data_IF_770880466112
#
_entry.id   IF_770880466112
#
_cell.length_a   1.000
_cell.length_b   1.000
_cell.length_c   1.000
_cell.angle_alpha   90.00
_cell.angle_beta   90.00
_cell.angle_gamma   90.00
#
_symmetry.space_group_name_H-M   'P 1'
#
loop_
_entity.id
_entity.type
_entity.pdbx_description
1 polymer ?
#
# COMPACT_ATOMS: atom_id res chain seq x y z
N UNK A 1 1.61 14.01 -35.42
CA UNK A 1 0.89 12.96 -34.61
C UNK A 1 0.92 13.74 -33.05
N UNK A 2 0.15 14.29 -32.22
CA UNK A 2 0.31 14.83 -30.98
C UNK A 2 0.64 13.85 -30.14
N UNK A 3 2.01 13.38 -30.05
CA UNK A 3 1.85 12.41 -28.59
C UNK A 3 0.78 12.77 -27.49
N UNK A 4 0.43 11.46 -27.78
CA UNK A 4 -0.74 10.94 -26.50
C UNK A 4 -0.52 11.15 -24.74
N UNK A 5 -0.85 12.03 -24.69
CA UNK A 5 -0.93 12.70 -23.51
C UNK A 5 -0.59 11.06 -21.68
N UNK A 6 0.12 10.90 -21.25
CA UNK A 6 0.11 9.74 -20.69
C UNK A 6 -0.01 10.78 -18.82
N UNK A 7 -0.53 9.92 -18.29
CA UNK A 7 -0.94 10.20 -16.83
C UNK A 7 -0.72 8.87 -15.27
N UNK A 8 -0.69 9.56 -14.35
CA UNK A 8 -0.84 8.25 -13.03
C UNK A 8 -1.75 8.64 -12.36
N UNK A 9 -2.51 8.08 -11.79
CA UNK A 9 -3.48 7.77 -10.73
C UNK A 9 -3.20 7.38 -9.08
N UNK A 10 -3.34 8.00 -8.26
CA UNK A 10 -3.20 7.68 -6.73
C UNK A 10 -5.06 7.35 -6.78
N UNK A 11 -5.46 6.26 -5.79
CA UNK A 11 -6.75 6.49 -5.74
C UNK A 11 -7.24 5.53 -4.53
N UNK A 12 -7.54 6.51 -3.35
CA UNK A 12 -7.56 5.98 -1.66
C UNK A 12 -9.22 5.77 -1.56
N UNK A 13 -8.91 4.51 -1.29
CA UNK A 13 -10.41 4.00 -0.96
C UNK A 13 -10.56 3.61 0.63
N UNK A 14 -11.31 4.91 1.17
CA UNK A 14 -11.73 4.83 2.64
C UNK A 14 -13.38 4.32 3.05
N UNK A 15 -13.34 3.97 4.20
CA UNK A 15 -14.48 3.60 3.94
C UNK A 15 -16.03 4.28 3.94
N UNK A 16 -15.76 5.73 3.59
CA UNK A 16 -16.90 6.07 3.50
C UNK A 16 -16.68 6.78 2.48
N UNK A 17 -15.31 7.44 2.56
CA UNK A 17 -14.82 9.14 1.04
C UNK A 17 -14.12 8.08 0.36
N UNK A 18 -13.89 8.11 -1.16
CA UNK A 18 -12.77 7.97 -1.79
C UNK A 18 -12.44 9.02 -2.30
N UNK A 19 -10.68 8.95 -2.81
CA UNK A 19 -10.36 10.44 -3.49
C UNK A 19 -9.46 10.34 -4.33
N UNK A 20 -9.16 11.08 -5.12
CA UNK A 20 -8.44 10.56 -6.06
C UNK A 20 -7.22 11.81 -6.35
N UNK A 21 -6.24 11.71 -6.42
CA UNK A 21 -5.28 12.02 -6.79
C UNK A 21 -4.83 12.10 -8.80
N UNK A 22 -4.37 12.92 -9.25
CA UNK A 22 -4.16 12.74 -10.81
C UNK A 22 -2.73 13.13 -11.26
N UNK A 23 -1.54 12.69 -11.93
CA UNK A 23 -0.69 13.72 -12.80
C UNK A 23 -0.12 13.45 -13.78
N UNK A 24 -0.81 14.19 -14.29
CA UNK A 24 0.45 13.67 -16.22
C UNK A 24 1.75 13.88 -16.13
N UNK A 25 2.33 13.21 -17.23
CA UNK A 25 3.31 13.26 -17.08
C UNK A 25 4.29 14.62 -17.75
N UNK A 26 3.59 15.17 -18.13
CA UNK A 26 4.09 16.99 -18.37
C UNK A 26 4.04 17.50 -17.48
N UNK A 27 3.59 17.38 -16.19
CA UNK A 27 3.27 18.14 -15.16
C UNK A 27 2.02 18.41 -14.68
N UNK A 28 1.26 18.44 -15.54
CA UNK A 28 -0.63 19.12 -14.59
C UNK A 28 -0.73 18.42 -13.80
N UNK A 29 -1.48 18.46 -12.78
CA UNK A 29 -2.10 17.39 -11.77
C UNK A 29 -3.19 18.47 -11.35
N UNK A 30 -3.94 17.44 -10.48
CA UNK A 30 -5.46 17.03 -9.99
C UNK A 30 -6.06 16.58 -9.19
N UNK A 31 -6.86 16.63 -8.40
CA UNK A 31 -7.35 16.22 -7.33
C UNK A 31 -8.82 15.99 -7.23
N UNK A 32 -9.17 14.80 -6.31
CA UNK A 32 -10.84 14.39 -6.13
C UNK A 32 -11.38 14.38 -4.75
N UNK A 33 -11.44 15.08 -4.35
CA UNK A 33 -11.87 14.92 -2.43
C UNK A 33 -13.45 14.19 -2.19
N UNK A 34 -13.84 13.87 -1.27
CA UNK A 34 -15.21 13.36 -0.98
C UNK A 34 -16.03 12.95 -1.48
N UNK A 35 -15.19 11.90 -2.34
CA UNK A 35 -16.78 10.81 -3.57
C UNK A 35 -17.19 9.72 -2.30
N UNK A 36 -18.25 10.50 -2.31
CA UNK A 36 -18.82 9.25 -1.27
C UNK A 36 -18.76 7.42 -1.63
N UNK A 37 -18.51 6.64 -0.69
CA UNK A 37 -18.46 5.24 -0.76
C UNK A 37 -19.67 4.35 -0.83
N UNK A 38 -20.76 4.72 -2.13
CA UNK A 38 -21.99 3.50 -2.31
C UNK A 38 -22.42 3.79 -3.39
N UNK A 39 -23.10 2.51 -3.88
CA UNK A 39 -23.97 2.13 -4.97
C UNK A 39 -25.08 2.04 -4.75
N UNK A 40 -26.85 2.53 -6.12
CA UNK A 40 -27.50 2.26 -5.60
C UNK A 40 -28.20 1.67 -7.17
N UNK A 41 -28.53 -0.17 -7.11
CA UNK A 41 -28.88 -0.44 -8.03
C UNK A 41 -30.72 -0.10 -8.12
N UNK A 42 -31.06 0.09 -9.43
CA UNK A 42 -32.46 0.79 -9.99
C UNK A 42 -33.17 -1.12 -10.00
N UNK A 43 -34.53 -0.72 -9.08
CA UNK A 43 -35.13 -1.84 -8.94
C UNK A 43 -35.40 -2.64 -10.15
N UNK A 44 -35.69 -3.83 -10.63
CA UNK A 44 -35.92 -4.54 -11.44
C UNK A 44 -35.24 -3.79 -13.11
N UNK A 45 -34.15 -3.02 -12.80
CA UNK A 45 -33.38 -2.64 -14.14
C UNK A 45 -31.65 -2.63 -13.31
N UNK A 46 -30.78 -2.96 -14.87
CA UNK A 46 -29.35 -2.99 -14.76
C UNK A 46 -29.20 -1.98 -14.33
N UNK A 47 -29.19 -0.57 -14.02
CA UNK A 47 -28.96 0.66 -13.70
C UNK A 47 -28.36 1.10 -12.71
N UNK A 48 -27.15 1.51 -12.54
CA UNK A 48 -26.22 1.82 -11.48
C UNK A 48 -26.08 3.36 -11.33
N UNK A 49 -26.44 4.03 -9.83
CA UNK A 49 -25.75 4.74 -9.17
C UNK A 49 -25.14 5.17 -8.56
N UNK A 50 -24.38 5.81 -7.95
CA UNK A 50 -23.04 6.26 -7.62
C UNK A 50 -22.82 7.38 -6.36
N UNK A 51 -22.21 7.18 -5.28
CA UNK A 51 -21.78 8.33 -4.44
C UNK A 51 -23.26 9.17 -3.78
N UNK A 52 -23.29 10.48 -4.08
CA UNK A 52 -24.45 11.12 -3.59
C UNK A 52 -25.73 10.58 -4.69
N UNK A 53 -25.67 10.61 -5.58
CA UNK A 53 -26.83 10.23 -6.82
C UNK A 53 -27.17 9.37 -6.38
N UNK A 54 -26.39 8.22 -6.02
CA UNK A 54 -26.80 7.01 -4.84
C UNK A 54 -27.34 6.97 -3.76
N UNK A 55 -27.17 7.80 -2.82
CA UNK A 55 -27.64 7.77 -1.61
C UNK A 55 -28.83 8.46 -1.63
N UNK A 56 -29.69 9.77 -2.91
CA UNK A 56 -30.63 10.43 -3.60
C UNK A 56 -31.12 9.64 -4.20
N UNK A 57 -30.71 8.41 -5.20
CA UNK A 57 -31.68 7.70 -5.74
C UNK A 57 -32.51 6.95 -4.65
N UNK A 58 -32.18 6.07 -4.04
CA UNK A 58 -32.12 5.55 -2.75
C UNK A 58 -33.38 6.29 -1.76
N UNK A 59 -32.97 7.03 -1.54
CA UNK A 59 -33.83 8.04 -0.80
C UNK A 59 -35.71 8.25 -1.51
N UNK A 60 -35.70 8.00 -2.63
CA UNK A 60 -37.19 7.78 -3.74
C UNK A 60 -37.61 6.17 -3.37
N UNK A 61 -36.97 5.77 -2.70
CA UNK A 61 -37.55 4.62 -2.67
C UNK A 61 -37.48 3.30 -4.15
N UNK A 62 -36.48 3.39 -5.02
CA UNK A 62 -36.71 3.17 -6.18
C UNK A 62 -35.64 2.49 -6.48
N UNK A 63 -34.90 2.01 -5.66
CA UNK A 63 -33.35 1.42 -5.62
C UNK A 63 -32.33 0.88 -4.11
N UNK A 64 -32.02 0.11 -4.36
CA UNK A 64 -31.02 -0.39 -3.25
C UNK A 64 -29.52 -0.13 -3.40
N UNK A 65 -30.01 0.43 -1.76
CA UNK A 65 -28.55 1.13 -1.41
C UNK A 65 -27.62 -0.11 -0.65
N UNK A 66 -26.61 0.52 -1.07
CA UNK A 66 -25.21 -0.81 -0.83
C UNK A 66 -24.19 0.37 -0.24
N UNK A 67 -23.98 0.31 0.98
CA UNK A 67 -23.31 1.40 1.66
C UNK A 67 -21.43 0.84 2.29
N UNK A 68 -21.47 -0.69 2.54
CA UNK A 68 -20.61 -1.37 2.92
C UNK A 68 -20.03 -2.40 1.70
N UNK A 69 -19.20 -1.77 1.05
CA UNK A 69 -18.56 -2.88 -0.31
C UNK A 69 -17.28 -3.52 0.66
N UNK A 70 -16.79 -2.72 1.55
CA UNK A 70 -15.41 -3.73 1.92
C UNK A 70 -15.73 -4.54 2.93
N UNK A 71 -17.14 -5.16 3.37
CA UNK A 71 -17.14 -6.23 4.43
C UNK A 71 -17.35 -5.53 5.78
N UNK A 72 -17.63 -6.69 6.65
CA UNK A 72 -16.81 -6.60 8.49
C UNK A 72 -15.72 -6.95 8.17
N UNK A 73 -15.09 -6.38 9.04
CA UNK A 73 -13.36 -6.63 9.28
C UNK A 73 -13.29 -8.15 9.94
N UNK A 74 -13.24 -8.66 10.05
CA UNK A 74 -14.19 -10.68 10.63
C UNK A 74 -13.53 -11.38 9.18
N UNK A 75 -12.22 -11.74 9.22
CA UNK A 75 -11.96 -12.82 8.10
C UNK A 75 -12.18 -13.78 7.83
N UNK A 76 -13.62 -13.44 7.66
CA UNK A 76 -14.28 -14.75 6.74
C UNK A 76 -15.01 -14.41 5.05
N UNK A 77 -14.36 -15.55 4.37
CA UNK A 77 -14.62 -15.57 3.20
C UNK A 77 -15.43 -14.21 2.22
N UNK A 78 -14.95 -14.04 1.20
CA UNK A 78 -15.74 -13.20 0.59
C UNK A 78 -17.28 -13.90 0.61
N UNK A 79 -18.01 -12.78 1.61
CA UNK A 79 -19.91 -13.06 1.66
C UNK A 79 -20.00 -12.13 0.27
N UNK A 80 -20.99 -12.82 -0.43
CA UNK A 80 -21.75 -11.92 -1.64
C UNK A 80 -22.84 -10.95 -0.85
N UNK A 81 -22.99 -9.73 -1.28
CA UNK A 81 -23.93 -8.90 -1.02
C UNK A 81 -25.26 -9.30 -1.76
N UNK A 82 -26.43 -9.42 -1.28
CA UNK A 82 -27.54 -9.72 -1.92
C UNK A 82 -27.99 -8.57 -2.30
N UNK A 83 -28.07 -8.33 -3.61
CA UNK A 83 -29.43 -7.16 -4.30
C UNK A 83 -29.92 -7.30 -5.22
N UNK A 84 -31.13 -6.94 -4.64
CA UNK A 84 -32.78 -7.68 -4.58
C UNK A 84 -32.64 -9.19 -4.45
N UNK A 85 -32.65 -10.16 -5.70
CA UNK A 85 -32.31 -11.43 -5.40
C UNK A 85 -31.84 -12.23 -5.83
N UNK A 86 -30.54 -10.99 -6.09
CA UNK A 86 -29.33 -11.48 -6.67
C UNK A 86 -28.03 -11.32 -5.73
N UNK A 87 -27.29 -12.38 -5.33
CA UNK A 87 -26.09 -12.45 -4.88
C UNK A 87 -24.95 -11.80 -5.90
N UNK A 88 -24.58 -10.63 -5.20
CA UNK A 88 -23.01 -10.29 -6.20
C UNK A 88 -21.45 -9.94 -5.29
N UNK A 89 -20.82 -10.87 -5.95
CA UNK A 89 -19.39 -10.48 -5.56
C UNK A 89 -18.93 -9.16 -4.51
N UNK A 90 -18.20 -8.96 -3.60
CA UNK A 90 -18.50 -7.34 -3.51
C UNK A 90 -17.00 -7.33 -4.22
N UNK A 91 -16.21 -7.50 -4.88
CA UNK A 91 -14.80 -7.36 -5.98
C UNK A 91 -15.29 -6.63 -6.90
N UNK A 92 -16.86 -7.17 -7.66
CA UNK A 92 -17.43 -6.79 -8.18
C UNK A 92 -18.02 -5.26 -8.43
N UNK A 93 -18.83 -5.04 -7.00
CA UNK A 93 -19.26 -4.05 -6.48
C UNK A 93 -17.80 -2.91 -6.52
N UNK A 94 -16.96 -3.57 -6.00
CA UNK A 94 -15.98 -2.48 -6.02
C UNK A 94 -15.32 -2.03 -7.19
N UNK A 95 -15.35 -3.08 -7.77
CA UNK A 95 -14.94 -2.31 -9.38
C UNK A 95 -15.92 -1.21 -10.29
N UNK A 96 -17.07 -1.52 -10.12
CA UNK A 96 -17.72 -0.84 -10.80
C UNK A 96 -17.82 0.54 -10.02
N UNK A 97 -17.72 0.62 -8.62
CA UNK A 97 -17.25 1.86 -7.30
C UNK A 97 -16.10 2.57 -8.22
N UNK A 98 -14.63 1.30 -8.07
CA UNK A 98 -13.32 1.98 -8.94
C UNK A 98 -13.42 2.77 -10.73
N UNK A 99 -14.33 2.14 -10.99
CA UNK A 99 -14.57 2.50 -12.68
C UNK A 99 -15.61 4.49 -12.61
N UNK A 100 -16.51 3.95 -11.32
CA UNK A 100 -17.26 5.46 -11.35
C UNK A 100 -15.70 6.39 -11.25
N UNK A 101 -15.32 6.16 -9.90
CA UNK A 101 -14.08 7.06 -9.75
C UNK A 101 -13.26 7.46 -10.56
N UNK A 102 -12.93 6.50 -11.50
CA UNK A 102 -11.53 6.97 -12.76
C UNK A 102 -12.48 7.81 -13.15
N UNK A 103 -13.60 7.40 -13.60
CA UNK A 103 -14.73 8.47 -14.44
C UNK A 103 -15.07 9.92 -14.08
N UNK A 104 -14.85 9.76 -12.89
CA UNK A 104 -14.78 11.41 -12.76
C UNK A 104 -13.02 11.92 -12.64
N UNK A 105 -12.14 11.90 -13.02
CA UNK A 105 -11.14 12.31 -13.22
C UNK A 105 -10.53 12.78 -14.79
N UNK A 106 -10.12 13.93 -14.88
CA UNK A 106 -9.99 14.73 -16.26
C UNK A 106 -9.08 13.97 -16.98
N UNK A 107 -7.86 13.44 -16.37
CA UNK A 107 -7.37 12.24 -18.04
C UNK A 107 -7.97 11.30 -18.39
N UNK A 108 -9.27 10.59 -17.35
CA UNK A 108 -9.41 9.44 -17.65
C UNK A 108 -10.89 9.70 -18.73
N UNK A 109 -11.66 11.21 -18.40
CA UNK A 109 -12.58 11.83 -19.48
C UNK A 109 -11.84 12.19 -20.87
N UNK A 110 -10.75 12.89 -20.87
CA UNK A 110 -9.80 13.12 -22.06
C UNK A 110 -9.18 12.12 -22.88
N UNK A 111 -9.75 10.18 -22.49
CA UNK A 111 -9.28 9.61 -22.92
C UNK A 111 -7.49 9.49 -23.06
N UNK A 112 -6.89 10.10 -22.14
CA UNK A 112 -5.46 9.94 -22.20
C UNK A 112 -4.53 8.54 -22.20
N UNK A 113 -3.58 8.23 -22.36
CA UNK A 113 -3.04 6.79 -21.73
C UNK A 113 -2.64 6.73 -20.38
N UNK A 114 -3.46 5.59 -19.51
CA UNK A 114 -3.31 5.44 -17.86
C UNK A 114 -1.96 4.37 -18.27
N UNK A 115 -0.75 4.72 -17.60
CA UNK A 115 0.87 4.35 -16.94
C UNK A 115 0.10 3.79 -16.18
N UNK A 116 -0.03 4.05 -15.03
CA UNK A 116 0.02 3.57 -13.71
C UNK A 116 -1.16 3.89 -12.66
N UNK A 117 -2.04 2.70 -12.34
CA UNK A 117 -2.85 3.53 -10.88
C UNK A 117 -2.61 2.54 -10.11
N UNK A 118 -2.60 3.17 -8.54
CA UNK A 118 -2.41 3.05 -7.22
C UNK A 118 -3.51 2.88 -6.64
N UNK A 119 -3.68 1.55 -5.82
CA UNK A 119 -5.35 1.96 -4.97
C UNK A 119 -4.55 1.86 -3.34
N UNK A 120 -4.87 2.83 -3.06
CA UNK A 120 -4.67 2.92 -1.36
C UNK A 120 -5.39 2.34 -0.54
N UNK A 121 -5.83 1.75 0.42
CA UNK A 121 -7.02 1.10 1.52
C UNK A 121 -6.58 1.00 2.56
N UNK A 122 -7.06 0.90 3.69
CA UNK A 122 -6.65 0.99 5.10
C UNK A 122 -5.68 -0.18 5.66
N UNK A 123 -6.41 -1.08 5.27
CA UNK A 123 -5.54 -2.25 5.32
C UNK A 123 -5.53 -3.30 4.36
N UNK A 124 -4.40 -3.88 3.96
CA UNK A 124 -4.37 -4.57 2.97
C UNK A 124 -4.34 -6.22 3.49
N UNK A 125 -5.79 -6.84 3.45
CA UNK A 125 -6.05 -7.95 4.00
C UNK A 125 -5.92 -8.74 3.01
N UNK A 126 -6.43 -10.16 3.18
CA UNK A 126 -6.43 -11.22 2.07
C UNK A 126 -7.85 -11.28 1.26
N UNK A 127 -8.49 -11.13 1.79
CA UNK A 127 -9.75 -10.58 1.14
C UNK A 127 -9.69 -9.04 0.54
N UNK A 128 -9.21 -8.38 1.28
CA UNK A 128 -9.43 -6.62 0.38
C UNK A 128 -8.23 -7.20 -1.19
N UNK A 129 -7.23 -7.92 -0.40
CA UNK A 129 -6.34 -8.36 -1.95
C UNK A 129 -7.10 -8.99 -3.08
N UNK A 130 -8.11 -10.21 -2.70
CA UNK A 130 -9.09 -10.76 -3.01
C UNK A 130 -9.90 -9.79 -4.22
N UNK A 131 -10.02 -8.81 -3.32
CA UNK A 131 -11.44 -8.06 -4.70
C UNK A 131 -10.56 -6.94 -5.31
N UNK A 132 -9.34 -6.35 -4.99
CA UNK A 132 -8.28 -5.51 -5.33
C UNK A 132 -8.00 -6.04 -7.03
N UNK A 133 -7.54 -7.73 -6.47
CA UNK A 133 -7.07 -8.35 -7.95
C UNK A 133 -8.51 -8.58 -8.92
N UNK A 134 -9.64 -8.87 -8.20
CA UNK A 134 -10.28 -8.66 -9.41
C UNK A 134 -10.81 -7.43 -10.24
N UNK A 135 -10.58 -6.43 -9.73
CA UNK A 135 -10.61 -4.59 -10.26
C UNK A 135 -9.25 -5.19 -11.23
N UNK A 136 -7.90 -5.31 -10.94
CA UNK A 136 -6.61 -5.52 -11.70
C UNK A 136 -6.90 -5.80 -13.06
N UNK A 137 -7.80 -7.56 -12.59
CA UNK A 137 -7.91 -8.04 -14.42
C UNK A 137 -8.85 -7.25 -14.90
N UNK A 138 -9.99 -6.38 -14.31
CA UNK A 138 -10.92 -5.94 -15.19
C UNK A 138 -10.32 -4.44 -15.89
N UNK A 139 -9.35 -3.69 -15.14
CA UNK A 139 -8.89 -2.88 -15.73
C UNK A 139 -7.30 -2.85 -16.18
N UNK A 140 -7.09 -3.88 -16.65
CA UNK A 140 -5.51 -4.59 -16.98
C UNK A 140 -5.01 -3.90 -18.42
N UNK A 141 -6.58 -3.62 -18.94
CA UNK A 141 -6.35 -2.89 -20.50
C UNK A 141 -6.34 -1.95 -20.38
N UNK A 142 -6.39 -0.75 -19.61
CA UNK A 142 -6.51 0.40 -19.30
C UNK A 142 -5.66 1.04 -18.48
N UNK A 143 -4.41 0.91 -18.15
CA UNK A 143 -3.46 0.84 -17.50
C UNK A 143 -2.34 -0.03 -17.65
N UNK A 144 -0.99 0.34 -17.65
CA UNK A 144 0.03 -0.82 -17.90
C UNK A 144 0.85 -0.90 -16.44
N UNK A 145 0.14 -0.35 -15.85
CA UNK A 145 0.99 -1.41 -14.05
C UNK A 145 -0.69 -0.68 -12.98
N UNK A 146 -0.81 -1.82 -12.47
CA UNK A 146 -2.09 -1.47 -11.17
C UNK A 146 -1.50 -2.38 -10.12
N UNK A 147 -1.08 -1.23 -8.94
CA UNK A 147 -0.60 -1.60 -7.83
C UNK A 147 -1.69 -1.14 -6.60
N UNK A 148 -1.74 -2.22 -5.36
CA UNK A 148 -2.25 -1.77 -4.17
C UNK A 148 -1.13 -1.72 -3.01
N UNK A 149 -1.50 -0.37 -1.90
CA UNK A 149 -0.52 -0.29 -1.03
C UNK A 149 -1.94 0.07 0.37
N UNK A 150 -1.09 0.23 1.58
CA UNK A 150 -1.86 0.63 2.95
C UNK A 150 -1.66 1.70 2.82
N UNK A 151 -2.81 2.59 3.13
CA UNK A 151 -2.59 3.92 3.68
C UNK A 151 -1.23 4.70 4.31
N UNK A 152 -0.54 3.60 5.08
CA UNK A 152 0.70 4.20 5.77
C UNK A 152 1.65 3.95 4.74
N UNK A 153 1.34 3.27 3.91
CA UNK A 153 2.75 3.45 2.39
C UNK A 153 2.32 4.57 1.47
N UNK A 154 1.11 5.17 1.75
CA UNK A 154 0.92 6.21 0.95
C UNK A 154 1.07 7.36 1.34
N UNK A 155 1.12 7.37 2.65
CA UNK A 155 2.11 8.36 3.76
C UNK A 155 3.07 8.44 3.57
N UNK A 156 4.20 7.57 3.61
CA UNK A 156 5.65 7.41 3.36
C UNK A 156 6.03 8.17 1.53
N UNK A 157 5.14 7.70 1.08
CA UNK A 157 5.12 8.71 -0.79
C UNK A 157 5.05 9.87 -0.26
N UNK A 158 4.23 9.94 0.00
CA UNK A 158 3.15 11.75 0.73
C UNK A 158 4.91 12.52 1.26
N UNK A 159 5.03 11.87 2.34
CA UNK A 159 6.04 12.79 3.05
C UNK A 159 7.73 12.51 2.35
N UNK A 160 7.96 11.84 1.66
CA UNK A 160 9.42 11.35 1.22
C UNK A 160 9.46 12.35 0.24
N UNK A 161 8.16 12.69 -0.88
CA UNK A 161 8.29 13.72 -1.87
C UNK A 161 8.21 15.28 -1.07
N UNK A 162 7.78 15.61 0.24
CA UNK A 162 8.07 17.06 0.54
C UNK A 162 9.57 17.62 0.71
N UNK A 163 9.68 18.81 0.68
CA UNK A 163 11.01 19.50 0.63
C UNK A 163 11.72 18.78 1.91
N UNK A 164 12.55 18.83 2.35
CA UNK A 164 13.70 18.57 3.01
C UNK A 164 14.06 19.05 4.13
N UNK A 165 13.68 20.29 4.27
CA UNK A 165 13.06 21.07 5.71
C UNK A 165 11.97 20.51 6.36
N UNK A 166 10.96 20.31 5.97
CA UNK A 166 9.83 19.88 6.34
C UNK A 166 10.03 18.27 6.99
N UNK A 167 11.24 17.43 6.05
CA UNK A 167 11.35 16.11 7.02
C UNK A 167 12.71 15.92 7.35
N UNK A 168 13.43 16.76 8.24
CA UNK A 168 15.10 16.39 8.39
C UNK A 168 14.84 15.86 9.55
N UNK A 169 13.88 16.09 10.48
CA UNK A 169 13.87 15.19 11.55
C UNK A 169 12.45 14.34 11.46
N UNK A 170 11.91 14.23 12.14
CA UNK A 170 10.12 13.31 12.30
C UNK A 170 9.18 14.26 11.58
N UNK A 171 8.41 13.26 11.27
CA UNK A 171 7.40 14.32 10.72
C UNK A 171 5.92 13.84 11.17
N UNK A 172 4.95 14.66 11.44
CA UNK A 172 3.92 14.16 12.13
C UNK A 172 2.95 14.44 10.99
N UNK A 173 1.19 13.17 11.11
CA UNK A 173 0.38 13.31 10.32
C UNK A 173 -0.28 13.18 11.57
N UNK A 174 -1.47 13.82 11.59
CA UNK A 174 -2.85 13.54 11.79
C UNK A 174 -4.62 13.54 11.13
N UNK A 175 -4.84 12.55 11.11
CA UNK A 175 -6.13 12.39 10.67
C UNK A 175 -7.06 12.05 11.48
N UNK A 176 -8.21 13.12 11.69
CA UNK A 176 -9.45 13.32 12.67
C UNK A 176 -10.68 13.14 11.51
N UNK A 177 -11.38 12.10 11.51
CA UNK A 177 -12.40 11.48 10.72
C UNK A 177 -13.35 12.03 12.03
N UNK A 178 -15.00 11.80 11.28
CA UNK A 178 -15.75 12.55 12.66
C UNK A 178 -15.68 11.19 13.70
N UNK A 179 -15.48 9.61 13.06
CA UNK A 179 -15.90 8.87 14.15
C UNK A 179 -14.27 8.80 15.26
N UNK A 180 -13.27 9.13 14.97
CA UNK A 180 -11.63 8.87 15.83
C UNK A 180 -10.77 9.47 15.51
N UNK A 181 -9.90 9.74 15.69
CA UNK A 181 -8.41 10.60 15.74
C UNK A 181 -7.31 9.48 15.36
N UNK A 182 -6.22 9.63 14.27
CA UNK A 182 -5.41 8.54 14.40
C UNK A 182 -4.03 9.69 14.45
N UNK A 183 -3.04 9.45 14.50
CA UNK A 183 -1.54 10.30 14.79
C UNK A 183 -0.52 9.00 14.30
N UNK A 184 -0.17 10.00 13.18
CA UNK A 184 1.20 9.10 12.48
C UNK A 184 3.08 9.72 12.74
N UNK A 185 3.11 9.01 13.05
CA UNK A 185 4.64 9.43 13.32
C UNK A 185 5.75 8.72 12.17
N UNK A 186 6.63 9.55 11.02
CA UNK A 186 6.97 9.18 10.33
C UNK A 186 8.74 9.61 10.64
N UNK A 187 9.40 8.58 10.99
CA UNK A 187 10.92 8.33 10.96
C UNK A 187 11.72 7.41 9.72
N UNK A 188 12.69 8.79 10.12
CA UNK A 188 13.77 8.50 8.94
C UNK A 188 14.93 8.11 8.92
N UNK A 189 15.71 7.17 9.41
CA UNK A 189 16.78 6.63 9.74
C UNK A 189 18.00 6.88 8.64
N UNK A 190 18.69 8.35 8.93
CA UNK A 190 19.91 9.02 7.91
C UNK A 190 21.18 8.60 8.16
N UNK A 191 21.02 7.52 9.08
CA UNK A 191 22.38 6.96 9.04
C UNK A 191 22.44 5.40 8.10
N UNK A 192 21.37 5.19 7.33
CA UNK A 192 21.21 4.18 6.59
C UNK A 192 21.25 4.21 5.20
N UNK A 193 21.95 3.87 4.41
CA UNK A 193 21.77 3.60 2.95
C UNK A 193 21.28 2.39 2.16
N UNK A 194 20.24 2.76 2.05
CA UNK A 194 19.36 3.28 1.31
C UNK A 194 18.59 3.72 2.58
N UNK A 195 17.92 5.12 3.37
CA UNK A 195 17.40 5.50 4.33
C UNK A 195 16.11 5.04 4.68
N UNK A 196 16.21 4.31 5.65
CA UNK A 196 15.06 3.32 5.98
C UNK A 196 13.99 4.08 7.17
N UNK A 197 12.86 4.08 6.37
CA UNK A 197 11.73 5.19 6.92
C UNK A 197 10.74 4.05 7.66
N UNK A 198 10.28 4.21 8.80
CA UNK A 198 8.88 3.86 9.69
C UNK A 198 8.19 4.99 9.97
N UNK A 199 7.06 4.12 10.07
CA UNK A 199 5.57 4.92 10.52
C UNK A 199 4.97 4.16 11.21
N UNK A 200 4.88 4.92 12.85
CA UNK A 200 4.28 4.29 14.04
C UNK A 200 2.75 5.04 13.91
N UNK A 201 1.87 4.48 14.28
CA UNK A 201 0.38 5.18 14.19
C UNK A 201 -0.53 4.71 15.63
N UNK A 202 -0.82 5.93 16.06
CA UNK A 202 -1.80 5.44 17.22
C UNK A 202 -3.66 5.65 16.76
N UNK A 203 -3.83 5.09 17.89
CA UNK A 203 -5.84 5.68 17.37
C UNK A 203 -6.82 5.97 18.46
N UNK A 204 -7.15 7.02 18.82
CA UNK A 204 -8.18 7.60 19.89
C UNK A 204 -9.31 7.73 18.92
N UNK A 205 -10.11 6.06 19.86
CA UNK A 205 -11.49 6.03 19.29
C UNK A 205 -12.66 6.77 20.35
N UNK A 206 -12.30 7.47 21.58
CA UNK A 206 -12.74 8.02 22.34
C UNK A 206 -12.72 9.60 21.76
N UNK A 207 -12.02 10.12 20.86
CA UNK A 207 -11.53 11.50 20.31
C UNK A 207 -13.07 11.44 19.60
N UNK A 208 -14.13 11.62 18.77
CA UNK A 208 -15.08 11.94 18.16
C UNK A 208 -15.78 13.41 17.82
N UNK A 209 -16.64 13.26 16.67
CA UNK A 209 -17.45 14.47 16.39
C UNK A 209 -18.86 13.43 16.27
N UNK A 210 -20.13 13.67 17.20
CA UNK A 210 -21.03 13.33 17.08
C UNK A 210 -21.19 13.80 15.76
N UNK A 211 -22.46 12.62 15.15
CA UNK A 211 -23.23 13.34 13.79
C UNK A 211 -24.36 14.17 14.19
N UNK A 212 -24.94 14.33 14.97
CA UNK A 212 -25.91 15.53 15.47
C UNK A 212 -25.51 16.00 16.71
N UNK A 213 -26.10 17.13 16.90
CA UNK A 213 -26.25 18.01 18.11
C UNK A 213 -27.82 18.38 18.50
N UNK A 214 -27.96 18.73 19.96
CA UNK A 214 -29.30 19.17 20.02
C UNK A 214 -29.54 20.63 19.45
N UNK A 215 -28.33 21.11 19.55
CA UNK A 215 -28.16 22.81 19.61
C UNK A 215 -27.17 23.51 18.77
N UNK A 216 -27.15 24.63 18.31
CA UNK A 216 -25.75 25.08 17.79
C UNK A 216 -25.18 26.04 19.18
N UNK A 217 -25.48 25.91 20.22
CA UNK A 217 -24.62 26.19 21.81
C UNK A 217 -23.91 24.48 21.99
N UNK A 218 -24.55 23.36 21.98
CA UNK A 218 -23.73 22.55 22.46
C UNK A 218 -23.03 21.96 21.43
N UNK A 219 -23.37 22.34 19.97
CA UNK A 219 -22.34 22.22 19.01
C UNK A 219 -21.10 22.88 19.56
N UNK A 220 -20.98 24.22 20.03
CA UNK A 220 -19.55 25.09 20.29
C UNK A 220 -18.88 24.75 21.60
N UNK A 221 -20.15 24.22 22.22
CA UNK A 221 -19.41 24.09 23.72
C UNK A 221 -18.41 22.47 23.33
N UNK A 222 -19.24 21.96 23.08
CA UNK A 222 -18.89 20.40 22.65
C UNK A 222 -17.09 20.68 21.57
N UNK A 223 -16.88 21.68 20.55
CA UNK A 223 -16.12 21.21 19.97
C UNK A 223 -14.66 22.49 20.75
N UNK A 224 -15.14 23.57 21.87
CA UNK A 224 -14.27 24.16 22.41
C UNK A 224 -13.61 22.84 23.65
N UNK A 225 -14.31 22.00 24.09
CA UNK A 225 -13.63 21.38 24.91
C UNK A 225 -13.21 20.02 24.00
N UNK A 226 -13.47 19.43 22.94
CA UNK A 226 -12.61 19.17 21.59
C UNK A 226 -11.29 19.43 21.37
N UNK A 227 -11.61 20.79 20.86
CA UNK A 227 -10.03 21.27 20.98
C UNK A 227 -9.01 21.70 22.00
N UNK A 228 -9.16 21.58 23.58
CA UNK A 228 -8.32 21.06 24.66
C UNK A 228 -8.18 19.80 24.87
N UNK A 229 -8.75 18.76 24.39
CA UNK A 229 -8.78 16.87 24.17
C UNK A 229 -7.42 17.20 23.52
N UNK A 230 -7.78 17.66 22.07
CA UNK A 230 -6.91 17.23 20.41
C UNK A 230 -5.83 18.25 21.29
N UNK A 231 -5.24 19.70 21.51
CA UNK A 231 -4.18 20.05 22.09
C UNK A 231 -3.51 19.11 23.14
N UNK A 232 -4.27 18.24 24.09
CA UNK A 232 -3.36 17.52 25.07
C UNK A 232 -2.96 15.89 24.47
N UNK A 233 -3.67 15.96 23.28
CA UNK A 233 -2.78 14.46 22.33
C UNK A 233 -1.80 14.94 21.92
N UNK A 234 -2.17 16.03 21.30
CA UNK A 234 -1.05 16.77 20.51
C UNK A 234 0.18 17.34 21.16
N UNK A 235 0.11 17.56 22.70
CA UNK A 235 1.24 18.08 23.11
C UNK A 235 2.04 16.66 23.77
N UNK A 236 1.27 15.46 24.36
CA UNK A 236 2.19 14.27 23.89
C UNK A 236 2.49 13.65 22.88
N UNK A 237 2.22 13.72 21.62
CA UNK A 237 2.36 13.74 20.79
C UNK A 237 3.70 14.05 20.11
N UNK A 238 4.01 15.53 20.89
CA UNK A 238 5.58 16.47 20.31
C UNK A 238 6.15 16.02 21.48
N UNK A 239 5.96 15.52 22.88
CA UNK A 239 6.82 15.70 23.73
C UNK A 239 8.56 14.99 23.79
N UNK A 240 8.72 15.34 24.03
CA UNK A 240 10.69 15.09 23.90
C UNK A 240 10.87 14.85 22.35
N UNK A 241 10.14 15.20 21.30
CA UNK A 241 10.73 14.96 19.71
C UNK A 241 11.20 16.43 18.86
N UNK A 242 11.49 15.99 17.84
CA UNK A 242 11.66 17.10 17.08
C UNK A 242 10.98 16.83 16.21
N UNK A 243 10.06 17.59 16.15
CA UNK A 243 8.90 17.44 14.70
C UNK A 243 8.86 18.38 13.94
N UNK A 244 9.43 18.30 12.56
CA UNK A 244 9.80 19.59 11.85
C UNK A 244 8.67 19.87 11.05
N UNK A 245 7.45 18.81 10.65
CA UNK A 245 6.50 19.04 9.53
C UNK A 245 5.47 18.26 10.34
N UNK A 246 4.27 19.00 10.19
CA UNK A 246 2.72 17.93 10.83
C UNK A 246 1.68 18.58 9.32
N UNK A 247 1.61 17.40 9.33
CA UNK A 247 0.11 17.06 8.05
C UNK A 247 -1.20 17.06 8.95
N UNK A 248 -2.31 17.57 8.62
CA UNK A 248 -2.97 17.84 8.67
C UNK A 248 -3.93 17.23 7.97
N UNK A 249 -4.65 15.74 8.12
CA UNK A 249 -6.31 15.60 7.04
C UNK A 249 -7.30 15.29 8.06
N UNK A 250 -8.25 14.58 6.97
CA UNK A 250 -9.34 13.96 7.40
C UNK A 250 -10.85 14.84 7.62
N UNK A 251 -11.67 14.72 7.41
CA UNK A 251 -13.02 15.42 7.63
C UNK A 251 -13.28 16.47 8.72
N UNK A 252 -12.56 16.22 9.70
CA UNK A 252 -13.03 17.04 10.98
C UNK A 252 -12.42 18.14 10.84
N UNK A 253 -11.03 18.00 10.18
CA UNK A 253 -10.19 19.36 10.27
C UNK A 253 -10.16 19.84 9.32
N UNK A 254 -11.38 20.30 7.90
CA UNK A 254 -11.65 20.77 7.41
C UNK A 254 -11.94 22.01 7.98
N UNK A 255 -12.41 22.36 8.94
CA UNK A 255 -13.64 23.56 9.81
C UNK A 255 -12.53 23.78 10.95
N UNK A 256 -11.97 25.07 10.89
CA UNK A 256 -11.47 25.79 11.93
C UNK A 256 -12.02 25.81 13.42
N UNK A 257 -12.34 24.59 14.05
CA UNK A 257 -12.67 25.01 15.16
C UNK A 257 -11.29 24.30 16.32
N UNK A 258 -10.47 24.69 16.09
CA UNK A 258 -9.38 24.14 17.04
C UNK A 258 -8.32 24.89 16.92
N UNK A 259 -8.34 26.00 17.58
CA UNK A 259 -7.77 27.25 17.74
C UNK A 259 -6.30 27.44 18.49
N UNK A 260 -6.91 26.55 19.73
CA UNK A 260 -5.54 25.90 21.15
C UNK A 260 -4.95 24.90 20.49
N UNK A 261 -5.33 24.17 19.50
CA UNK A 261 -4.45 22.96 19.00
C UNK A 261 -3.85 23.63 17.79
N UNK A 262 -3.78 24.65 17.02
CA UNK A 262 -3.36 25.18 15.79
C UNK A 262 -2.25 25.75 16.41
N UNK A 263 -2.30 26.66 17.61
CA UNK A 263 -1.15 27.22 18.52
C UNK A 263 0.06 26.44 18.89
N UNK A 264 -0.83 25.60 19.34
CA UNK A 264 0.29 24.58 19.76
C UNK A 264 1.25 23.79 18.22
N UNK A 265 0.50 23.59 17.70
CA UNK A 265 1.12 22.48 15.84
C UNK A 265 2.22 23.49 15.61
N UNK A 266 1.78 25.09 15.92
CA UNK A 266 2.54 26.02 14.70
C UNK A 266 4.02 26.92 15.59
N UNK A 267 4.37 26.25 17.00
CA UNK A 267 5.26 26.48 17.50
C UNK A 267 6.39 25.83 16.77
N UNK A 268 7.16 26.60 16.40
CA UNK A 268 8.47 26.44 15.84
C UNK A 268 8.34 25.20 14.92
N UNK A 269 7.29 24.88 14.12
CA UNK A 269 7.02 23.98 13.07
C UNK A 269 6.28 24.54 12.19
N UNK A 270 6.25 23.78 10.86
CA UNK A 270 5.37 23.87 9.73
C UNK A 270 3.91 22.91 10.09
N UNK A 271 2.88 24.05 9.58
CA UNK A 271 1.44 22.88 9.49
C UNK A 271 0.84 23.08 8.29
N UNK A 272 0.41 22.39 8.22
CA UNK A 272 -0.11 21.90 6.63
C UNK A 272 -1.48 21.06 6.52
N UNK A 273 -2.80 21.17 6.21
CA UNK A 273 -4.31 21.11 6.27
C UNK A 273 -4.10 20.48 4.49
N UNK A 274 -4.02 18.93 4.18
CA UNK A 274 -4.46 18.32 2.97
C UNK A 274 -5.68 17.12 2.99
N UNK A 275 -6.44 17.42 2.34
CA UNK A 275 -7.56 16.91 2.65
C UNK A 275 -7.71 16.07 1.60
N UNK A 276 -6.48 15.47 0.41
CA UNK A 276 -6.29 14.50 -0.27
C UNK A 276 -4.68 13.84 0.01
N UNK A 277 -3.95 13.80 1.16
CA UNK A 277 -3.16 13.31 0.95
C UNK A 277 -2.70 11.77 0.85
N UNK A 278 -3.65 11.19 1.41
CA UNK A 278 -3.63 9.56 0.77
C UNK A 278 -3.49 9.35 -0.59
N UNK A 279 -4.60 10.04 -1.21
CA UNK A 279 -4.18 10.03 -2.66
C UNK A 279 -3.07 10.82 -3.75
N UNK A 280 -2.64 11.52 -2.94
CA UNK A 280 -1.73 11.99 -3.08
C UNK A 280 -0.07 11.50 -3.47
N UNK A 281 -0.27 10.35 -1.99
CA UNK A 281 0.50 9.88 -1.77
C UNK A 281 0.96 8.20 -2.93
N UNK A 282 -0.40 7.92 -3.13
CA UNK A 282 -0.70 6.91 -3.99
C UNK A 282 -0.29 7.12 -5.54
N UNK A 283 -0.44 8.38 -5.70
CA UNK A 283 -0.15 9.11 -6.89
C UNK A 283 1.28 9.43 -6.98
N UNK A 284 2.23 9.57 -6.08
CA UNK A 284 3.43 9.30 -5.74
C UNK A 284 4.15 8.35 -5.83
N UNK A 285 3.43 7.53 -5.16
CA UNK A 285 3.54 6.01 -5.52
C UNK A 285 3.69 5.56 -6.81
N UNK A 286 2.90 5.57 -7.74
CA UNK A 286 2.56 5.06 -8.78
C UNK A 286 3.87 5.97 -9.79
N UNK A 287 4.20 7.41 -9.73
CA UNK A 287 5.80 7.46 -10.00
C UNK A 287 6.50 7.15 -9.87
N UNK A 288 6.78 6.63 -8.53
CA UNK A 288 7.96 5.84 -7.97
C UNK A 288 8.00 4.62 -8.96
N UNK A 289 7.15 3.86 -9.21
CA UNK A 289 6.97 2.34 -9.70
C UNK A 289 7.51 2.21 -11.20
N UNK A 290 7.21 3.75 -11.70
CA UNK A 290 7.62 3.71 -13.35
C UNK A 290 8.91 4.28 -12.92
N UNK A 291 9.67 4.60 -12.02
CA UNK A 291 11.10 5.04 -12.31
C UNK A 291 11.47 6.51 -12.81
N UNK A 292 10.20 7.25 -12.57
CA UNK A 292 10.36 8.82 -13.49
C UNK A 292 11.06 9.95 -12.06
N UNK A 293 11.32 8.95 -10.42
CA UNK A 293 11.90 9.61 -9.86
C UNK A 293 13.28 9.23 -9.01
N UNK A 294 14.33 9.01 -9.63
CA UNK A 294 15.14 8.40 -9.22
C UNK A 294 15.99 8.46 -7.85
N UNK A 295 15.69 10.02 -7.79
CA UNK A 295 16.17 10.26 -6.24
C UNK A 295 15.63 9.84 -4.94
N UNK A 296 14.59 9.26 -5.47
CA UNK A 296 13.53 8.66 -4.26
C UNK A 296 13.74 7.10 -3.93
N UNK A 297 14.77 6.65 -4.65
CA UNK A 297 14.83 5.35 -4.53
C UNK A 297 16.12 5.15 -3.37
N UNK A 298 16.22 6.35 -2.90
CA UNK A 298 17.62 6.37 -1.76
C UNK A 298 16.41 6.00 -0.56
N UNK A 299 15.21 6.24 -0.29
CA UNK A 299 14.23 5.61 0.39
C UNK A 299 13.70 4.64 0.83
N UNK A 300 13.95 3.55 1.61
CA UNK A 300 12.67 2.22 2.01
C UNK A 300 11.89 2.30 3.13
N UNK A 301 10.21 2.12 2.92
CA UNK A 301 9.41 2.08 3.66
C UNK A 301 9.68 0.77 4.21
N UNK A 302 9.69 0.55 6.04
CA UNK A 302 9.82 -0.67 6.65
C UNK A 302 8.25 -0.69 7.54
N UNK A 303 7.27 -1.09 6.55
CA UNK A 303 6.30 -1.04 7.48
C UNK A 303 5.57 -2.66 7.22
N UNK A 304 4.82 -2.77 8.18
CA UNK A 304 4.17 -4.35 8.28
C UNK A 304 4.11 -4.81 6.46
N UNK A 305 4.36 -6.34 6.59
CA UNK A 305 4.02 -6.73 5.12
C UNK A 305 5.38 -6.58 3.88
N UNK A 306 6.14 -5.33 4.89
CA UNK A 306 7.74 -5.16 4.27
C UNK A 306 8.70 -6.28 4.11
N UNK A 307 9.63 -6.93 2.57
CA UNK A 307 10.70 -7.62 3.05
C UNK A 307 11.80 -6.63 4.21
N UNK A 308 12.27 -7.44 5.01
CA UNK A 308 13.44 -6.19 5.56
C UNK A 308 14.59 -6.45 5.20
N UNK A 309 14.90 -7.78 4.60
CA UNK A 309 16.39 -8.34 4.19
C UNK A 309 15.78 -8.77 2.13
N UNK A 310 17.15 -8.32 2.05
CA UNK A 310 17.36 -8.93 0.32
C UNK A 310 17.51 -10.51 0.63
N UNK A 311 17.02 -11.32 -0.67
CA UNK A 311 17.23 -12.11 -0.79
C UNK A 311 17.84 -12.81 -2.23
N UNK A 312 18.90 -13.66 -1.99
CA UNK A 312 19.60 -13.47 -2.85
C UNK A 312 20.49 -14.81 -2.74
N UNK A 313 21.13 -15.38 -3.88
CA UNK A 313 21.90 -16.55 -4.45
C UNK A 313 23.68 -16.13 -4.47
N UNK A 314 24.75 -16.92 -4.21
CA UNK A 314 26.03 -17.11 -4.31
C UNK A 314 25.98 -17.34 -6.22
N UNK A 315 26.60 -16.30 -6.58
CA UNK A 315 26.84 -16.56 -7.93
C UNK A 315 28.02 -16.29 -7.90
N UNK A 316 28.87 -17.31 -10.18
CA UNK A 316 29.92 -17.20 -9.69
C UNK A 316 30.24 -16.31 -11.18
N UNK A 317 30.93 -15.01 -11.14
CA UNK A 317 31.16 -14.14 -12.06
C UNK A 317 32.13 -14.48 -12.55
N UNK A 318 33.15 -14.32 -13.41
CA UNK A 318 34.59 -14.92 -13.82
C UNK A 318 35.47 -15.09 -12.78
N UNK A 319 34.86 -16.31 -12.08
CA UNK A 319 35.79 -16.99 -10.70
C UNK A 319 35.66 -16.12 -9.88
N UNK A 320 34.66 -15.19 -9.77
CA UNK A 320 34.63 -14.18 -8.10
C UNK A 320 33.28 -15.08 -7.73
N UNK A 321 33.13 -15.16 -6.37
CA UNK A 321 31.66 -15.19 -5.77
C UNK A 321 31.34 -13.58 -5.57
N UNK A 322 30.42 -13.66 -6.49
CA UNK A 322 29.34 -12.68 -6.28
C UNK A 322 28.01 -12.75 -5.14
N UNK A 323 27.23 -12.00 -5.05
CA UNK A 323 25.69 -12.14 -4.62
C UNK A 323 24.97 -11.35 -5.79
N UNK A 324 24.05 -12.48 -5.72
CA UNK A 324 22.69 -12.25 -7.13
C UNK A 324 21.31 -11.86 -5.99
N UNK A 325 20.94 -10.77 -6.30
CA UNK A 325 20.10 -10.58 -5.78
C UNK A 325 18.56 -11.16 -6.26
N UNK A 326 17.82 -11.43 -5.62
CA UNK A 326 16.50 -12.09 -6.35
C UNK A 326 15.34 -11.68 -6.03
N UNK A 327 15.19 -11.29 -4.62
CA UNK A 327 13.90 -10.59 -4.32
C UNK A 327 14.72 -9.43 -3.32
N UNK A 328 13.85 -8.47 -3.51
CA UNK A 328 14.35 -6.76 -3.37
C UNK A 328 13.97 -6.46 -1.62
N UNK A 329 14.50 -6.19 -0.56
CA UNK A 329 14.17 -5.64 0.30
C UNK A 329 13.63 -4.89 0.46
N UNK A 330 12.43 -4.11 1.08
CA UNK A 330 11.01 -2.81 1.00
C UNK A 330 10.32 -3.19 0.04
N UNK A 331 10.44 -4.22 -0.57
CA UNK A 331 8.83 -4.62 -1.58
C UNK A 331 7.60 -5.60 -0.99
N UNK A 332 6.79 -5.66 -1.33
CA UNK A 332 5.41 -6.21 -0.62
C UNK A 332 5.86 -7.82 -0.73
N UNK A 333 5.70 -8.43 0.46
CA UNK A 333 5.86 -10.23 0.43
C UNK A 333 5.10 -10.86 -0.58
N UNK A 334 3.76 -10.26 -0.42
CA UNK A 334 2.74 -10.95 -1.27
C UNK A 334 3.22 -10.84 -2.79
N UNK A 335 4.00 -9.47 -3.20
CA UNK A 335 4.62 -9.45 -4.84
C UNK A 335 6.23 -10.19 -4.80
N UNK A 336 6.75 -10.31 -3.80
CA UNK A 336 8.16 -11.19 -3.42
C UNK A 336 7.89 -12.86 -4.39
N UNK A 337 8.57 -12.69 -5.64
CA UNK A 337 8.84 -14.04 -6.31
C UNK A 337 9.40 -13.35 -7.03
N UNK A 338 10.09 -15.09 -7.59
CA UNK A 338 11.88 -15.09 -8.37
C UNK A 338 11.99 -16.51 -8.65
N UNK A 339 11.87 -16.55 -10.04
CA UNK A 339 12.31 -18.21 -10.24
C UNK A 339 14.00 -18.15 -11.08
N UNK A 340 14.54 -19.01 -11.52
CA UNK A 340 15.84 -19.40 -11.60
C UNK A 340 16.62 -20.57 -11.64
N UNK A 341 17.24 -20.88 -12.91
CA UNK A 341 17.93 -21.83 -13.02
C UNK A 341 19.38 -21.94 -12.35
N UNK A 342 19.86 -23.26 -11.36
CA UNK A 342 20.76 -23.16 -11.10
C UNK A 342 21.83 -24.69 -11.18
N UNK A 343 22.75 -24.71 -10.88
CA UNK A 343 23.78 -25.98 -11.47
C UNK A 343 24.43 -25.79 -9.76
N UNK A 344 23.77 -27.00 -9.00
CA UNK A 344 24.65 -26.82 -7.66
C UNK A 344 26.16 -27.51 -8.10
N UNK A 345 27.00 -26.75 -6.70
CA UNK A 345 28.62 -27.35 -6.84
C UNK A 345 28.55 -28.95 -6.25
N UNK A 346 29.52 -29.11 -6.38
CA UNK A 346 30.58 -30.11 -5.59
C UNK A 346 29.55 -30.51 -4.44
N UNK A 347 29.71 -29.29 -3.30
CA UNK A 347 29.01 -29.75 -2.04
C UNK A 347 27.31 -30.29 -1.87
N UNK A 348 26.58 -30.13 -3.07
CA UNK A 348 25.37 -30.32 -3.01
C UNK A 348 24.25 -29.61 -2.84
N UNK A 349 24.87 -28.28 -2.24
CA UNK A 349 23.73 -27.02 -1.77
C UNK A 349 23.84 -25.84 -2.47
N UNK A 350 22.37 -25.37 -2.21
CA UNK A 350 21.92 -23.89 -2.71
C UNK A 350 21.94 -22.76 -1.80
N UNK A 351 23.23 -22.05 -1.88
CA UNK A 351 23.49 -20.87 -0.56
C UNK A 351 22.20 -20.06 -0.73
N UNK A 352 21.21 -19.94 0.01
CA UNK A 352 20.47 -18.70 -0.10
C UNK A 352 21.02 -17.99 1.60
N UNK A 353 21.21 -16.44 0.53
CA UNK A 353 21.87 -15.46 1.38
C UNK A 353 20.64 -14.67 1.55
N UNK A 354 20.44 -14.03 2.91
CA UNK A 354 20.19 -13.32 3.60
C UNK A 354 20.49 -12.07 4.09
N UNK A 355 20.54 -10.31 3.33
CA UNK A 355 20.88 -9.67 3.20
C UNK A 355 20.38 -8.66 4.34
N UNK A 356 20.31 -8.07 5.18
CA UNK A 356 19.66 -7.29 6.43
C UNK A 356 19.75 -5.64 5.76
N UNK A 357 18.35 -5.19 5.68
CA UNK A 357 18.33 -3.49 5.19
C UNK A 357 19.26 -2.82 6.24
N UNK A 358 18.75 -3.19 6.93
CA UNK A 358 19.38 -2.34 8.55
C UNK A 358 20.91 -2.30 8.73
N UNK A 359 21.15 -3.03 7.89
CA UNK A 359 23.20 -2.71 7.91
C UNK A 359 24.00 -4.27 8.62
N UNK A 360 22.82 -4.94 9.85
CA UNK A 360 22.81 -6.04 10.48
C UNK A 360 23.30 -7.31 9.55
N UNK A 361 24.35 -8.51 10.07
CA UNK A 361 25.44 -9.16 9.47
C UNK A 361 24.35 -10.32 8.63
N UNK A 362 25.05 -9.99 7.39
CA UNK A 362 24.50 -11.14 6.25
C UNK A 362 25.12 -12.84 6.80
N UNK A 363 23.33 -13.02 6.52
CA UNK A 363 23.54 -14.94 6.72
C UNK A 363 23.11 -15.97 5.39
N UNK A 364 24.41 -16.73 6.03
CA UNK A 364 23.58 -17.77 4.49
C UNK A 364 23.42 -18.96 5.03
N UNK A 365 22.11 -19.34 4.81
CA UNK A 365 20.79 -20.09 5.12
C UNK A 365 21.61 -21.76 3.48
N UNK A 366 22.36 -22.47 4.28
CA UNK A 366 22.40 -23.57 2.65
C UNK A 366 21.36 -24.53 2.81
N UNK A 367 20.86 -24.63 1.73
CA UNK A 367 19.60 -25.33 1.03
C UNK A 367 20.03 -26.80 1.09
N UNK A 368 19.68 -27.87 2.21
CA UNK A 368 20.29 -29.23 1.51
C UNK A 368 19.63 -29.85 0.96
N UNK A 369 19.91 -30.55 -0.68
CA UNK A 369 19.82 -31.19 -1.57
C UNK A 369 19.80 -32.25 -1.26
N UNK A 370 18.97 -33.72 -0.34
CA UNK A 370 19.89 -34.98 -0.17
C UNK A 370 20.11 -35.62 -1.12
N UNK A 371 19.81 -35.58 -2.98
CA UNK A 371 20.11 -36.55 -3.78
C UNK A 371 20.93 -36.23 -4.62
N UNK A 372 21.08 -35.15 -4.13
CA UNK A 372 22.65 -34.37 -5.23
C UNK A 372 23.98 -35.42 -4.83
N UNK A 373 24.04 -35.86 -3.54
CA UNK A 373 25.50 -36.74 -3.28
C UNK A 373 25.91 -37.59 -4.44
N UNK A 374 25.09 -38.58 -4.47
CA UNK A 374 24.98 -39.63 -5.73
C UNK A 374 25.25 -39.48 -7.06
N UNK A 375 24.90 -37.98 -7.86
CA UNK A 375 25.09 -37.82 -9.02
C UNK A 375 25.94 -36.85 -9.17
N UNK A 376 27.21 -36.83 -10.69
CA UNK A 376 27.91 -36.08 -10.60
C UNK A 376 27.15 -34.60 -11.12
N UNK A 377 28.25 -33.93 -10.27
CA UNK A 377 27.26 -32.34 -10.16
C UNK A 377 27.35 -31.59 -11.41
N UNK A 378 28.46 -31.96 -12.11
CA UNK A 378 28.36 -31.13 -14.01
C UNK A 378 26.81 -31.75 -14.81
N UNK A 379 25.83 -32.52 -14.16
CA UNK A 379 24.75 -33.45 -14.95
C UNK A 379 23.04 -33.02 -14.15
N UNK A 380 23.53 -32.04 -13.58
CA UNK A 380 22.11 -31.26 -12.50
C UNK A 380 22.07 -30.17 -13.17
N UNK A 381 20.85 -29.61 -13.83
CA UNK A 381 19.68 -27.96 -13.81
C UNK A 381 18.71 -28.12 -13.26
N UNK A 382 18.55 -27.24 -11.90
CA UNK A 382 17.53 -27.12 -11.09
C UNK A 382 16.74 -26.25 -11.41
N UNK A 383 15.61 -25.90 -11.46
CA UNK A 383 14.89 -24.85 -11.50
C UNK A 383 14.50 -24.25 -10.09
N UNK A 384 14.78 -23.03 -9.61
CA UNK A 384 14.52 -23.11 -8.02
C UNK A 384 13.38 -21.78 -8.47
N UNK A 385 12.11 -21.46 -7.89
CA UNK A 385 11.57 -20.85 -7.73
C UNK A 385 11.14 -20.38 -5.84
N UNK A 386 11.33 -18.71 -5.65
CA UNK A 386 11.09 -18.50 -4.19
C UNK A 386 9.87 -18.15 -4.36
N UNK A 387 9.31 -17.88 -2.83
CA UNK A 387 7.98 -17.21 -2.92
C UNK A 387 7.81 -17.03 -1.31
N UNK A 388 7.48 -15.85 -0.97
CA UNK A 388 6.80 -15.66 0.32
C UNK A 388 6.05 -16.34 0.65
N UNK A 389 5.12 -16.95 1.57
CA UNK A 389 4.62 -17.09 2.97
C UNK A 389 3.53 -16.17 3.71
N UNK A 390 4.41 -15.26 4.04
CA UNK A 390 4.29 -14.33 4.77
C UNK A 390 5.64 -13.37 4.62
N UNK A 391 5.67 -11.97 5.49
CA UNK A 391 6.71 -11.21 5.21
C UNK A 391 8.07 -11.95 6.32
N UNK A 392 8.09 -12.81 6.96
CA UNK A 392 9.04 -13.48 7.79
C UNK A 392 8.97 -15.38 7.09
N UNK A 393 8.32 -15.55 6.38
CA UNK A 393 8.52 -16.86 5.74
C UNK A 393 8.66 -17.30 4.19
N UNK A 394 10.46 -17.43 3.78
CA UNK A 394 10.50 -17.68 2.21
C UNK A 394 10.28 -19.38 1.71
N UNK A 395 8.85 -19.62 1.08
CA UNK A 395 8.93 -20.87 0.27
C UNK A 395 10.01 -21.00 -0.59
N UNK A 396 10.80 -22.27 -0.13
CA UNK A 396 11.93 -22.14 -2.04
C UNK A 396 11.52 -23.84 -2.20
N UNK A 397 10.85 -23.78 -3.31
CA UNK A 397 10.85 -25.20 -4.28
C UNK A 397 11.94 -25.00 -4.93
N UNK A 398 12.44 -26.26 -5.12
CA UNK A 398 13.81 -26.78 -6.46
C UNK A 398 13.01 -28.16 -7.06
N UNK A 399 13.12 -27.88 -8.51
CA UNK A 399 12.57 -29.15 -9.61
C UNK A 399 13.91 -29.44 -9.92
N UNK A 400 13.80 -31.01 -10.08
CA UNK A 400 15.02 -30.80 -11.43
C UNK A 400 14.69 -30.82 -13.17
N UNK A 401 15.27 -30.11 -13.60
CA UNK A 401 15.30 -29.76 -14.86
C UNK A 401 15.69 -31.16 -15.95
N UNK A 402 16.61 -31.95 -15.41
CA UNK A 402 17.53 -33.04 -15.89
C UNK A 402 18.50 -32.20 -16.86
N UNK A 403 19.02 -32.26 -17.52
CA UNK A 403 20.12 -31.88 -18.88
C UNK A 403 20.34 -32.42 -20.09
N UNK A 404 19.16 -32.12 -20.64
CA UNK A 404 19.35 -32.09 -22.03
C UNK A 404 18.49 -33.74 -22.35
N UNK A 405 18.85 -34.13 -23.56
CA UNK A 405 18.39 -35.20 -24.24
C UNK A 405 19.56 -36.63 -23.23
N UNK A 406 20.94 -36.08 -22.35
CA UNK A 406 21.50 -36.76 -21.94
C UNK A 406 21.13 -37.51 -20.48
N UNK A 407 20.56 -36.25 -19.62
CA UNK A 407 19.63 -36.25 -18.24
C UNK A 407 18.33 -36.06 -18.52
N UNK A 408 17.74 -37.08 -18.24
CA UNK A 408 16.08 -36.89 -18.21
C UNK A 408 16.01 -36.40 -16.69
N UNK A 409 14.72 -35.47 -16.51
CA UNK A 409 14.20 -35.28 -15.47
C UNK A 409 13.74 -35.87 -14.72
N UNK A 410 13.78 -36.07 -13.25
CA UNK A 410 13.76 -36.61 -12.31
C UNK A 410 12.10 -36.62 -11.61
N UNK A 411 11.71 -35.72 -12.21
CA UNK A 411 10.40 -35.33 -11.66
C UNK A 411 10.00 -35.40 -9.71
N UNK A 412 11.22 -35.22 -9.48
CA UNK A 412 11.50 -34.77 -8.09
C UNK A 412 11.21 -33.49 -8.06
N UNK A 413 10.47 -32.90 -6.55
CA UNK A 413 10.16 -31.58 -5.97
C UNK A 413 11.10 -31.51 -4.08
N UNK A 414 12.09 -30.96 -4.49
CA UNK A 414 12.19 -30.30 -2.89
C UNK A 414 11.17 -28.87 -2.22
N UNK A 415 10.59 -28.59 -1.34
CA UNK A 415 10.48 -27.43 -0.55
C UNK A 415 10.72 -27.18 0.73
N UNK A 416 11.42 -26.54 0.98
CA UNK A 416 11.70 -26.11 2.60
C UNK A 416 11.34 -25.06 2.53
N UNK A 417 10.94 -24.23 3.51
CA UNK A 417 10.72 -22.82 4.40
C UNK A 417 12.11 -22.33 5.38
N UNK A 418 12.64 -21.84 4.93
CA UNK A 418 13.46 -20.55 5.45
C UNK A 418 12.41 -19.54 6.41
N UNK A 419 12.75 -19.52 7.46
CA UNK A 419 12.24 -17.93 8.37
C UNK A 419 13.74 -16.73 8.16
N UNK A 420 13.06 -15.48 8.05
CA UNK A 420 13.36 -14.59 7.89
C UNK A 420 13.57 -14.05 9.33
N UNK A 421 13.91 -12.79 9.47
CA UNK A 421 13.85 -11.96 10.93
C UNK A 421 15.00 -13.08 11.90
N UNK A 422 15.59 -13.81 11.74
CA UNK A 422 16.48 -13.86 12.72
C UNK A 422 17.62 -13.34 13.95
N UNK A 423 17.15 -12.74 14.55
CA UNK A 423 17.79 -11.52 15.61
C UNK A 423 17.01 -11.85 16.92
N UNK A 424 17.77 -12.69 17.50
CA UNK A 424 18.12 -13.24 18.76
C UNK A 424 17.61 -12.13 19.39
#
# INVERSE_FOLDING_TARGET
>A
MSEERQYVIGLDLGKKYAQISYRYLDGEEGELTHILVCLCKRIGANQWFYGKEAQQFAASGKGTLIENLYGKDSGHGDDGIMVEEQEMERGELLYLFVRYCLSQAKPYKEQAKGKSLVISVENLTDAMLSMLDLVRQKLKDEFEEIGFEPRVESLFHFVVHQPKEFRSYETGVVDFTHDHLETYRVEMNQKTRPVLTTISKQIFTKINIPKKFASLMDQDEYLRQLDEKLKNVMDEFLEGRIVTGVYLTGKALEKEWYPETTKLLCRNRRVFLDSALYAKGACLGALSKLGWEESKKEYIYLGEGKLKEHIGVVDMEQGKQTIKILLEGGCNWYEAKAEFLFMPGEDGHLPIVLKPLDGAKERIVPLILPEMKDRASKSLRFRCSLTMKSDQELLVRVEDEGFGDFYSPSGKKYEEVIFLGGSL
#
